data_IF_775230393632
#
_entry.id   IF_775230393632
#
_cell.length_a   1.000
_cell.length_b   1.000
_cell.length_c   1.000
_cell.angle_alpha   90.00
_cell.angle_beta   90.00
_cell.angle_gamma   90.00
#
_symmetry.space_group_name_H-M   'P 1'
#
loop_
_entity.id
_entity.type
_entity.pdbx_description
1 polymer ?
#
# COMPACT_ATOMS: atom_id res chain seq x y z
N UNK A 1 -20.57 8.16 30.06
CA UNK A 1 -20.82 7.65 29.11
C UNK A 1 -19.83 8.17 27.93
N UNK A 2 -19.00 7.09 27.07
CA UNK A 2 -18.46 8.51 25.74
C UNK A 2 -19.64 8.01 24.66
N UNK A 3 -19.43 9.18 24.06
CA UNK A 3 -20.27 9.66 22.96
C UNK A 3 -20.71 8.29 22.23
N UNK A 4 -21.56 8.03 21.72
CA UNK A 4 -22.52 7.08 20.78
C UNK A 4 -21.09 7.69 19.45
N UNK A 5 -20.49 6.62 18.90
CA UNK A 5 -20.12 6.44 17.89
C UNK A 5 -20.77 7.07 16.62
N UNK A 6 -20.36 8.03 15.87
CA UNK A 6 -21.61 8.22 14.94
C UNK A 6 -20.75 7.55 13.09
N UNK A 7 -21.35 6.39 12.87
CA UNK A 7 -20.82 6.22 11.66
C UNK A 7 -21.41 6.90 10.37
N UNK A 8 -20.88 7.17 9.35
CA UNK A 8 -21.16 7.57 8.22
C UNK A 8 -20.99 6.92 7.35
N UNK A 9 -22.38 6.82 6.37
CA UNK A 9 -22.20 6.18 5.07
C UNK A 9 -23.06 6.82 3.94
N UNK A 10 -21.63 6.66 2.52
CA UNK A 10 -21.84 7.73 1.34
C UNK A 10 -22.03 6.42 0.40
N UNK A 11 -23.03 7.04 -0.69
CA UNK A 11 -23.04 6.02 -2.18
C UNK A 11 -22.25 6.90 -2.97
N UNK A 12 -21.73 6.58 -3.82
CA UNK A 12 -21.42 7.90 -5.22
C UNK A 12 -21.65 7.54 -6.36
N UNK A 13 -21.58 7.95 -7.68
CA UNK A 13 -21.09 7.42 -8.46
C UNK A 13 -20.41 8.70 -9.40
N UNK A 14 -19.48 7.82 -10.34
CA UNK A 14 -18.58 9.20 -10.63
C UNK A 14 -18.54 8.30 -12.39
N UNK A 15 -18.30 9.67 -13.51
CA UNK A 15 -18.33 9.22 -14.22
C UNK A 15 -17.07 9.93 -15.68
N UNK A 16 -16.13 9.29 -16.07
CA UNK A 16 -15.11 10.20 -16.82
C UNK A 16 -15.02 9.95 -18.15
N UNK A 17 -15.28 10.80 -18.95
CA UNK A 17 -15.94 10.53 -20.66
C UNK A 17 -14.64 10.01 -21.46
N UNK A 18 -13.49 9.81 -21.11
CA UNK A 18 -12.34 9.55 -22.14
C UNK A 18 -10.72 8.85 -21.91
N UNK A 19 -10.64 7.94 -21.58
CA UNK A 19 -9.70 7.20 -21.37
C UNK A 19 -8.76 6.13 -22.51
N UNK A 20 -7.96 7.15 -23.02
CA UNK A 20 -7.42 7.05 -24.53
C UNK A 20 -6.00 5.40 -24.31
N UNK A 21 -6.02 4.37 -23.94
CA UNK A 21 -5.15 3.28 -23.81
C UNK A 21 -4.35 2.56 -25.25
N UNK A 22 -3.22 2.76 -25.35
CA UNK A 22 -2.37 2.26 -26.67
C UNK A 22 -2.58 0.61 -26.38
N UNK A 23 -3.24 0.02 -27.60
CA UNK A 23 -2.35 -1.44 -27.09
C UNK A 23 -1.29 -1.74 -28.04
N UNK A 24 -0.72 -2.57 -27.14
CA UNK A 24 1.24 -3.09 -27.07
C UNK A 24 1.32 -2.96 -29.11
N UNK A 25 1.63 -2.38 -29.27
CA UNK A 25 2.92 -2.51 -30.79
C UNK A 25 2.17 -2.26 -32.33
N UNK A 26 0.37 -2.78 -32.35
CA UNK A 26 0.50 -2.71 -33.43
C UNK A 26 -1.59 -2.45 -33.92
N UNK A 27 -2.45 -2.16 -33.22
CA UNK A 27 -3.72 -1.58 -32.73
C UNK A 27 -3.92 -0.21 -32.97
N UNK A 28 -5.76 -0.10 -33.35
CA UNK A 28 -6.20 1.29 -33.59
C UNK A 28 -6.15 1.91 -31.75
N UNK A 29 -6.04 3.13 -31.80
CA UNK A 29 -6.24 3.43 -30.27
C UNK A 29 -7.89 3.10 -29.81
N UNK A 30 -8.15 2.64 -28.67
CA UNK A 30 -9.21 2.39 -27.84
C UNK A 30 -9.37 2.98 -26.91
N UNK A 31 -11.06 3.63 -27.09
CA UNK A 31 -11.66 4.38 -25.94
C UNK A 31 -12.68 3.96 -24.69
N UNK A 32 -12.33 4.42 -23.86
CA UNK A 32 -13.21 4.24 -22.97
C UNK A 32 -14.03 5.65 -22.15
N UNK A 33 -15.39 4.60 -21.63
CA UNK A 33 -15.72 5.53 -20.34
C UNK A 33 -15.66 4.95 -19.17
N UNK A 34 -15.14 5.73 -18.20
CA UNK A 34 -15.48 4.70 -16.81
C UNK A 34 -16.26 5.01 -16.12
N UNK A 35 -16.97 4.23 -15.31
CA UNK A 35 -17.93 4.55 -14.40
C UNK A 35 -18.06 4.19 -12.62
N UNK A 36 -17.85 4.81 -12.40
CA UNK A 36 -17.22 4.12 -10.82
C UNK A 36 -18.43 4.30 -9.60
N UNK A 37 -19.11 3.52 -9.60
CA UNK A 37 -20.02 3.19 -8.06
C UNK A 37 -18.79 2.79 -7.28
N UNK A 38 -19.42 3.42 -6.17
CA UNK A 38 -18.51 3.56 -4.87
C UNK A 38 -19.42 3.35 -3.47
N UNK A 39 -19.01 2.86 -2.73
CA UNK A 39 -19.50 2.54 -1.12
C UNK A 39 -18.58 3.47 -0.19
N UNK A 40 -18.83 4.15 0.48
CA UNK A 40 -18.03 4.56 1.72
C UNK A 40 -18.42 4.47 3.22
N UNK A 41 -18.12 3.50 4.04
CA UNK A 41 -18.12 3.79 5.01
C UNK A 41 -16.87 4.06 6.43
N UNK A 42 -17.74 5.08 7.29
CA UNK A 42 -16.61 5.97 7.70
C UNK A 42 -16.79 6.15 9.33
N UNK A 43 -16.26 5.16 10.44
CA UNK A 43 -16.41 5.13 11.17
C UNK A 43 -15.16 5.92 12.26
N UNK A 44 -14.26 6.84 11.76
CA UNK A 44 -13.85 7.50 12.49
C UNK A 44 -12.11 6.89 12.71
N UNK A 45 -11.63 7.42 13.18
CA UNK A 45 -9.81 7.10 13.25
C UNK A 45 -9.60 5.25 13.75
N UNK A 46 -10.74 4.68 13.69
CA UNK A 46 -10.50 3.01 13.97
C UNK A 46 -11.21 2.01 12.68
N UNK A 47 -12.12 2.73 11.68
CA UNK A 47 -12.40 1.86 10.88
C UNK A 47 -12.45 3.29 9.26
N UNK A 48 -12.43 2.63 8.40
CA UNK A 48 -12.68 3.18 7.06
C UNK A 48 -13.26 2.16 6.11
N UNK A 49 -13.73 2.36 5.54
CA UNK A 49 -14.03 1.16 4.20
C UNK A 49 -14.47 1.96 3.33
N UNK A 50 -13.65 2.22 1.90
CA UNK A 50 -14.17 2.56 0.28
C UNK A 50 -14.47 1.55 -0.30
N UNK A 51 -15.12 1.05 -0.93
CA UNK A 51 -15.64 -0.20 -2.21
C UNK A 51 -15.82 0.69 -3.02
N UNK A 52 -15.36 0.12 -4.49
CA UNK A 52 -15.33 0.89 -5.69
C UNK A 52 -15.77 -0.30 -7.00
N UNK A 53 -16.37 -0.25 -7.93
CA UNK A 53 -16.43 -0.84 -9.42
C UNK A 53 -16.02 -0.23 -10.50
N UNK A 54 -14.86 0.20 -10.73
CA UNK A 54 -14.76 1.00 -11.66
C UNK A 54 -14.85 0.58 -13.03
N UNK A 55 -16.56 0.15 -13.85
CA UNK A 55 -16.30 -0.32 -15.30
C UNK A 55 -15.82 0.58 -16.24
N UNK A 56 -14.92 0.42 -17.18
CA UNK A 56 -14.62 1.00 -18.62
C UNK A 56 -15.79 0.22 -19.78
N UNK A 57 -16.37 1.58 -20.45
CA UNK A 57 -17.28 0.82 -21.31
C UNK A 57 -16.58 1.38 -22.59
N UNK A 58 -16.72 0.12 -23.78
CA UNK A 58 -15.96 1.02 -24.65
C UNK A 58 -16.73 1.71 -25.80
N UNK A 59 -15.94 2.35 -26.35
CA UNK A 59 -16.57 3.86 -26.99
C UNK A 59 -16.36 3.38 -28.58
N UNK A 60 -15.34 2.88 -28.98
CA UNK A 60 -14.79 2.72 -30.05
C UNK A 60 -13.13 1.70 -30.02
N UNK A 61 -12.76 1.36 -31.20
CA UNK A 61 -11.31 0.29 -31.02
C UNK A 61 -12.01 -1.07 -31.16
N UNK A 62 -12.11 -1.48 -32.15
CA UNK A 62 -12.82 -2.93 -32.79
C UNK A 62 -11.73 -3.79 -32.88
N UNK A 63 -12.02 -5.25 -31.56
CA UNK A 63 -11.50 -6.02 -31.97
C UNK A 63 -12.61 -7.25 -32.24
N UNK A 64 -12.53 -8.35 -32.87
CA UNK A 64 -13.69 -9.03 -33.63
C UNK A 64 -13.94 -9.70 -32.15
N UNK A 65 -15.49 -9.84 -31.60
CA UNK A 65 -15.44 -10.44 -30.68
C UNK A 65 -15.51 -9.80 -29.62
N UNK A 66 -14.89 -8.60 -28.82
CA UNK A 66 -14.67 -8.33 -28.05
C UNK A 66 -16.18 -7.26 -27.29
N UNK A 67 -16.27 -7.66 -25.78
CA UNK A 67 -17.46 -7.07 -25.18
C UNK A 67 -17.37 -5.54 -24.89
N UNK A 68 -18.40 -4.86 -24.61
CA UNK A 68 -18.70 -3.84 -24.56
C UNK A 68 -18.22 -3.55 -22.84
N UNK A 69 -17.40 -4.27 -22.04
CA UNK A 69 -17.16 -3.66 -20.71
C UNK A 69 -15.43 -4.35 -21.75
N UNK A 70 -14.21 -3.47 -20.97
CA UNK A 70 -13.07 -3.75 -21.25
C UNK A 70 -12.68 -5.28 -20.01
N UNK A 71 -12.23 -6.23 -20.55
CA UNK A 71 -12.29 -7.50 -20.00
C UNK A 71 -11.05 -7.79 -19.35
N UNK A 72 -10.04 -6.66 -19.49
CA UNK A 72 -8.26 -6.78 -19.00
C UNK A 72 -8.66 -6.04 -17.44
N UNK A 73 -9.61 -5.80 -17.21
CA UNK A 73 -10.02 -5.47 -16.03
C UNK A 73 -10.64 -5.97 -15.07
N UNK A 74 -10.32 -7.39 -15.36
CA UNK A 74 -11.79 -7.96 -14.50
C UNK A 74 -10.95 -9.52 -14.31
N UNK A 75 -9.85 -9.82 -15.71
CA UNK A 75 -9.58 -11.11 -16.24
C UNK A 75 -9.10 -12.25 -15.53
N UNK A 76 -8.31 -10.99 -14.20
CA UNK A 76 -7.38 -11.94 -13.42
C UNK A 76 -7.99 -11.63 -11.58
N UNK A 77 -7.46 -13.20 -11.28
CA UNK A 77 -8.26 -12.61 -9.55
C UNK A 77 -7.67 -11.53 -8.65
N UNK A 78 -6.37 -10.75 -9.59
CA UNK A 78 -5.68 -9.59 -8.75
C UNK A 78 -6.77 -8.53 -8.95
N UNK A 79 -7.53 -8.74 -10.17
CA UNK A 79 -8.02 -7.22 -10.51
C UNK A 79 -9.32 -7.16 -9.79
N UNK A 80 -9.99 -8.08 -9.12
CA UNK A 80 -10.76 -7.73 -7.92
C UNK A 80 -10.26 -6.65 -6.32
N UNK A 81 -8.48 -6.99 -6.92
CA UNK A 81 -8.13 -5.85 -5.54
C UNK A 81 -9.02 -4.44 -5.83
N UNK A 82 -9.17 -4.15 -7.27
CA UNK A 82 -9.99 -2.72 -7.36
C UNK A 82 -10.86 -2.58 -6.70
N UNK A 83 -11.62 -3.90 -6.03
CA UNK A 83 -12.91 -3.33 -5.48
C UNK A 83 -12.75 -2.89 -4.48
N UNK A 84 -11.55 -2.80 -3.41
CA UNK A 84 -11.00 -2.52 -2.31
C UNK A 84 -10.26 -1.16 -2.65
N UNK A 85 -11.16 -0.16 -2.67
CA UNK A 85 -10.32 1.03 -2.69
C UNK A 85 -9.18 1.37 -1.24
N UNK A 86 -10.02 1.57 -0.36
CA UNK A 86 -9.34 1.53 1.28
C UNK A 86 -10.57 0.25 2.03
N UNK A 87 -9.62 -0.08 2.70
CA UNK A 87 -9.66 -0.77 3.52
C UNK A 87 -8.59 0.10 5.11
N UNK A 88 -9.53 0.74 6.26
CA UNK A 88 -8.51 1.11 7.21
C UNK A 88 -8.80 0.00 8.82
N UNK A 89 -8.50 -0.20 9.71
CA UNK A 89 -8.56 -0.66 10.86
C UNK A 89 -7.12 -0.11 11.87
N UNK A 90 -7.90 0.89 13.06
CA UNK A 90 -7.18 1.45 13.68
C UNK A 90 -6.39 2.72 12.37
N UNK A 91 -5.55 3.35 13.44
CA UNK A 91 -5.19 4.68 12.97
C UNK A 91 -3.06 4.51 13.32
N UNK A 92 -2.44 5.40 13.45
CA UNK A 92 -0.63 5.39 13.50
C UNK A 92 -0.84 5.59 14.68
N UNK A 93 -1.71 5.85 15.81
CA UNK A 93 -1.96 5.88 17.24
C UNK A 93 -2.02 4.57 17.74
N UNK A 94 -2.77 3.52 17.34
CA UNK A 94 -3.16 2.35 17.06
C UNK A 94 -2.05 1.32 17.51
N UNK A 95 -1.83 0.25 18.62
CA UNK A 95 -0.92 -0.48 19.00
C UNK A 95 -1.21 -1.25 17.71
N UNK A 96 -1.58 -1.59 16.82
CA UNK A 96 -1.92 -2.55 15.63
C UNK A 96 -2.81 -1.73 14.30
N UNK A 97 -2.62 -1.36 13.15
CA UNK A 97 -3.05 -0.71 12.53
C UNK A 97 -2.80 -1.76 10.99
N UNK A 98 -4.24 -2.31 10.40
CA UNK A 98 -4.52 -2.42 9.05
C UNK A 98 -4.62 -1.27 8.02
N UNK A 99 -3.98 -1.25 6.87
CA UNK A 99 -4.70 -0.60 5.68
C UNK A 99 -5.09 -1.61 4.48
N UNK A 100 -5.33 -1.60 3.71
CA UNK A 100 -5.61 -2.37 2.22
C UNK A 100 -5.97 -1.28 0.88
N UNK A 101 -5.83 -1.47 -0.11
CA UNK A 101 -5.99 -0.67 -1.14
C UNK A 101 -4.93 -0.75 -2.52
N UNK A 102 -4.77 0.71 -3.18
CA UNK A 102 -3.47 0.59 -4.04
C UNK A 102 -2.73 0.99 -3.07
N UNK A 103 -1.37 0.48 -3.36
CA UNK A 103 -0.39 1.18 -2.87
C UNK A 103 0.20 2.06 -4.21
N UNK A 104 0.96 3.37 -3.66
CA UNK A 104 0.94 4.08 -4.35
C UNK A 104 2.52 4.65 -3.64
N UNK A 105 4.14 4.70 -4.43
CA UNK A 105 4.95 5.00 -3.89
C UNK A 105 5.16 4.53 -2.42
N UNK A 106 4.76 3.44 -2.51
CA UNK A 106 4.94 3.12 -0.60
C UNK A 106 7.07 2.69 -0.77
N UNK A 107 6.96 2.37 0.88
CA UNK A 107 8.13 2.54 0.77
C UNK A 107 8.15 1.39 2.38
N UNK A 108 8.90 0.24 2.58
CA UNK A 108 8.95 -0.17 3.61
C UNK A 108 9.90 0.05 4.37
N UNK A 109 9.16 1.01 5.27
CA UNK A 109 10.78 1.97 6.55
C UNK A 109 11.24 2.83 6.20
N UNK A 110 12.71 2.13 5.96
CA UNK A 110 13.81 2.63 5.51
C UNK A 110 13.86 2.97 4.10
N UNK A 111 13.25 2.32 3.51
CA UNK A 111 13.23 2.20 2.07
C UNK A 111 14.57 1.11 1.36
N UNK A 112 15.14 0.51 2.54
CA UNK A 112 16.34 -0.47 1.84
C UNK A 112 15.99 -1.44 0.54
N UNK A 113 15.14 -2.24 1.18
CA UNK A 113 14.60 -3.01 0.47
C UNK A 113 12.98 -2.82 -0.72
N UNK A 114 12.36 -2.09 0.15
CA UNK A 114 11.11 -1.31 -0.60
C UNK A 114 11.18 -0.25 -0.90
N UNK A 115 10.91 0.55 -2.10
CA UNK A 115 11.35 1.81 -2.20
C UNK A 115 10.35 2.68 -3.14
N UNK A 116 9.68 3.35 -2.66
CA UNK A 116 8.48 3.88 -3.97
C UNK A 116 7.45 2.69 -4.88
N UNK A 117 7.41 2.10 -4.14
CA UNK A 117 6.62 0.68 -4.80
C UNK A 117 5.30 0.89 -5.29
N UNK A 118 4.66 0.99 -6.41
CA UNK A 118 3.31 1.33 -6.96
C UNK A 118 3.09 -0.03 -7.40
N UNK A 119 1.57 -0.64 -6.94
CA UNK A 119 1.78 -1.69 -7.39
C UNK A 119 0.51 -1.71 -8.71
N UNK A 120 0.10 -0.57 -8.78
CA UNK A 120 -0.87 -0.40 -10.11
C UNK A 120 -0.85 0.78 -11.45
N UNK A 121 1.02 0.38 -11.51
CA UNK A 121 1.45 0.88 -12.73
C UNK A 121 1.08 0.31 -13.61
N UNK A 122 0.77 -0.85 -13.99
CA UNK A 122 0.02 -1.66 -15.22
C UNK A 122 -0.84 -1.30 -15.24
N UNK A 123 -1.65 -0.54 -16.17
CA UNK A 123 -3.32 -0.17 -16.33
C UNK A 123 -3.73 -1.76 -16.82
N UNK A 124 -3.29 -2.61 -16.84
CA UNK A 124 -3.95 -4.04 -17.47
C UNK A 124 -3.48 -5.23 -16.11
N UNK A 125 -3.68 -4.11 -14.82
CA UNK A 125 -3.36 -5.35 -13.55
C UNK A 125 -3.84 -3.97 -12.33
N UNK A 126 -4.77 -4.74 -11.62
CA UNK A 126 -5.38 -3.77 -10.32
C UNK A 126 -5.63 -4.45 -8.99
N UNK A 127 -4.20 -5.02 -8.31
CA UNK A 127 -3.86 -5.22 -7.25
C UNK A 127 -4.89 -4.61 -6.34
N UNK A 128 -5.00 -5.49 -5.35
CA UNK A 128 -5.19 -4.21 -3.60
C UNK A 128 -3.77 -5.02 -2.83
N UNK A 129 -2.91 -4.00 -2.49
CA UNK A 129 -2.35 -4.55 -1.33
C UNK A 129 -2.69 -4.22 -0.28
N UNK A 130 -1.76 -4.81 1.33
CA UNK A 130 -2.03 -4.24 2.10
C UNK A 130 -0.93 -4.20 3.33
N UNK A 131 -0.93 -3.43 4.13
CA UNK A 131 0.16 -2.74 5.31
C UNK A 131 -0.47 -2.79 7.06
N UNK A 132 0.29 -3.96 7.23
CA UNK A 132 0.04 -4.46 8.47
C UNK A 132 1.10 -3.69 9.83
N UNK A 133 0.65 -2.20 10.61
CA UNK A 133 1.68 -1.93 11.74
C UNK A 133 1.28 -2.92 13.14
N UNK A 134 2.74 -3.06 13.79
CA UNK A 134 2.02 -3.15 14.92
C UNK A 134 3.19 -2.67 16.24
N UNK A 135 3.01 -2.03 17.55
CA UNK A 135 3.91 -1.53 18.30
C UNK A 135 3.77 -2.19 19.38
N UNK A 136 4.92 -2.83 20.14
CA UNK A 136 4.65 -3.70 21.59
C UNK A 136 6.25 -3.20 22.41
N UNK A 137 5.53 -2.22 23.29
CA UNK A 137 7.42 -1.95 23.35
C UNK A 137 8.19 -1.17 22.96
N UNK A 138 9.39 -2.05 23.31
CA UNK A 138 10.38 -1.11 22.11
C UNK A 138 10.69 -1.75 21.00
N UNK A 139 9.95 -2.34 20.29
CA UNK A 139 9.12 -3.27 19.12
C UNK A 139 8.41 -2.65 18.03
N UNK A 140 8.75 -2.07 17.45
CA UNK A 140 8.02 -1.55 16.09
C UNK A 140 7.85 -2.74 15.05
N UNK A 141 6.75 -3.36 14.23
CA UNK A 141 6.89 -4.59 12.86
C UNK A 141 5.89 -3.69 12.07
N UNK A 142 6.19 -4.32 10.68
CA UNK A 142 5.63 -3.71 9.55
C UNK A 142 5.45 -4.58 7.98
N UNK A 143 4.50 -4.94 8.26
CA UNK A 143 4.06 -6.07 7.31
C UNK A 143 4.00 -5.73 5.89
N UNK A 144 3.90 -5.93 4.77
CA UNK A 144 3.30 -5.65 3.57
C UNK A 144 3.12 -6.69 2.56
N UNK A 145 2.25 -7.05 1.66
CA UNK A 145 2.15 -7.78 0.47
C UNK A 145 1.30 -6.77 -0.65
N UNK A 146 2.00 -6.67 -1.69
CA UNK A 146 1.17 -6.14 -2.84
C UNK A 146 0.42 -6.36 -3.55
N UNK A 147 0.01 -7.45 -3.51
CA UNK A 147 -1.47 -7.91 -4.02
C UNK A 147 -1.60 -9.15 -3.05
N UNK A 148 -2.95 -9.03 -2.19
CA UNK A 148 -3.44 -9.69 -1.18
C UNK A 148 -3.42 -11.01 -2.09
N UNK A 149 -4.61 -10.95 -3.20
CA UNK A 149 -5.15 -12.37 -3.85
C UNK A 149 -3.92 -12.81 -4.82
N UNK A 150 -2.72 -12.49 -5.25
CA UNK A 150 -1.84 -12.74 -6.13
C UNK A 150 -0.55 -13.32 -5.16
N UNK A 151 -0.44 -12.34 -4.09
CA UNK A 151 0.74 -12.93 -3.24
C UNK A 151 2.00 -12.37 -3.80
N UNK A 152 2.83 -11.73 -4.81
CA UNK A 152 3.31 -11.10 -6.01
C UNK A 152 4.71 -10.88 -5.30
N UNK A 153 4.60 -10.18 -4.24
CA UNK A 153 5.75 -9.13 -3.23
C UNK A 153 4.99 -9.38 -2.02
N UNK A 154 5.80 -9.26 -0.88
CA UNK A 154 5.58 -9.52 0.75
C UNK A 154 6.66 -9.65 1.36
N UNK A 155 6.91 -8.59 2.41
CA UNK A 155 7.80 -8.47 2.97
C UNK A 155 7.58 -8.00 4.26
N UNK A 156 8.39 -7.94 5.33
CA UNK A 156 8.27 -7.38 6.87
C UNK A 156 9.67 -7.04 7.36
N UNK A 157 9.53 -6.24 8.10
CA UNK A 157 10.59 -5.44 9.10
C UNK A 157 9.86 -4.92 10.21
N UNK A 158 11.17 -5.50 10.94
CA UNK A 158 11.23 -5.22 12.96
C UNK A 158 12.05 -4.47 12.87
N UNK A 159 12.01 -3.34 14.04
CA UNK A 159 12.27 -1.84 14.00
C UNK A 159 12.64 -1.56 15.66
N UNK A 160 13.67 -1.78 16.64
CA UNK A 160 13.82 -2.27 17.89
C UNK A 160 14.39 -0.77 18.30
N UNK A 161 13.90 -0.16 19.27
CA UNK A 161 14.67 0.85 19.84
C UNK A 161 15.83 -0.05 20.88
N UNK A 162 16.75 0.34 20.13
CA UNK A 162 17.37 -0.52 21.28
C UNK A 162 17.92 0.67 22.66
N UNK A 163 17.81 1.92 22.82
CA UNK A 163 18.34 2.32 23.65
C UNK A 163 16.98 2.06 24.65
N UNK A 164 15.75 1.56 25.07
CA UNK A 164 14.33 1.06 25.65
C UNK A 164 14.90 -0.03 25.60
N UNK A 165 14.96 -1.01 25.02
CA UNK A 165 15.99 -2.42 25.40
C UNK A 165 17.05 -2.16 26.80
N UNK A 166 17.92 -1.12 26.79
CA UNK A 166 19.09 -1.09 27.66
C UNK A 166 18.76 -0.18 28.87
N UNK A 167 18.17 0.74 28.28
CA UNK A 167 18.43 1.40 29.20
C UNK A 167 16.61 2.07 29.88
N UNK A 168 15.69 1.39 29.55
CA UNK A 168 14.54 1.67 29.50
C UNK A 168 13.35 2.93 28.82
N UNK A 169 12.63 3.56 28.96
CA UNK A 169 11.97 4.14 28.08
C UNK A 169 12.28 5.33 28.19
N UNK A 170 13.04 5.84 27.03
CA UNK A 170 13.79 7.29 27.04
C UNK A 170 12.13 8.02 26.56
N UNK A 171 13.09 9.65 26.67
CA UNK A 171 12.28 10.53 26.37
C UNK A 171 12.36 10.79 24.77
N UNK A 172 13.33 10.55 24.13
CA UNK A 172 13.29 10.42 22.38
C UNK A 172 13.11 8.76 22.28
N UNK A 173 11.85 8.82 22.36
CA UNK A 173 11.91 6.77 21.39
C UNK A 173 12.30 6.82 20.41
N UNK A 174 13.36 6.02 19.72
CA UNK A 174 13.85 5.33 18.33
C UNK A 174 14.95 6.20 18.19
N UNK A 175 15.38 6.64 19.40
CA UNK A 175 16.71 7.62 19.21
C UNK A 175 17.64 6.40 18.26
N UNK A 176 17.60 4.77 18.87
CA UNK A 176 18.73 4.11 18.38
C UNK A 176 18.22 3.04 17.92
N UNK A 177 18.21 2.83 16.85
CA UNK A 177 16.77 1.68 16.23
C UNK A 177 17.10 0.82 15.58
N UNK A 178 17.71 -0.75 15.77
CA UNK A 178 18.41 -1.71 14.46
C UNK A 178 16.96 -2.48 14.26
N UNK A 179 17.10 -2.45 12.72
CA UNK A 179 15.89 -3.19 11.77
C UNK A 179 16.36 -4.10 11.41
N UNK A 180 15.77 -5.32 11.14
CA UNK A 180 15.69 -6.37 10.20
C UNK A 180 14.56 -6.68 9.44
N UNK A 181 14.92 -6.17 8.16
CA UNK A 181 13.55 -6.32 7.24
C UNK A 181 14.06 -8.11 6.15
N UNK A 182 13.08 -8.23 5.93
CA UNK A 182 12.98 -9.41 4.63
C UNK A 182 11.90 -9.27 3.35
N UNK A 183 12.49 -9.62 2.55
CA UNK A 183 11.56 -9.21 1.16
C UNK A 183 11.26 -10.22 0.54
N UNK A 184 9.98 -11.23 0.41
CA UNK A 184 9.73 -12.36 -0.55
C UNK A 184 8.86 -12.05 -1.67
N UNK A 185 9.88 -12.13 -2.65
CA UNK A 185 8.95 -12.03 -4.54
C UNK A 185 8.48 -13.72 -4.69
N UNK A 186 7.15 -13.53 -4.81
CA UNK A 186 6.74 -14.71 -4.85
C UNK A 186 6.34 -14.86 -6.57
N UNK A 187 5.73 -15.98 -7.26
CA UNK A 187 4.95 -16.25 -8.70
C UNK A 187 3.70 -15.86 -8.59
N UNK A 188 3.60 -15.12 -9.32
CA UNK A 188 2.14 -14.50 -9.49
C UNK A 188 1.69 -16.17 -10.72
N UNK A 189 0.26 -16.11 -10.24
CA UNK A 189 -0.26 -17.61 -10.77
C UNK A 189 -0.30 -17.16 -12.17
N UNK A 190 0.64 -18.28 -13.16
CA UNK A 190 0.71 -18.43 -14.66
C UNK A 190 2.66 -17.57 -14.98
N UNK A 191 3.54 -17.31 -13.57
CA UNK A 191 4.53 -16.88 -13.93
C UNK A 191 5.28 -18.04 -13.66
N UNK A 192 6.47 -17.93 -14.37
CA UNK A 192 7.40 -18.71 -14.55
C UNK A 192 8.88 -18.11 -13.36
N UNK A 193 9.03 -16.56 -13.09
CA UNK A 193 10.01 -16.39 -12.52
C UNK A 193 10.33 -16.78 -11.47
N UNK A 194 11.53 -16.59 -11.10
CA UNK A 194 12.71 -17.34 -9.98
C UNK A 194 12.07 -16.48 -8.82
N UNK A 195 12.01 -17.13 -7.69
CA UNK A 195 11.08 -16.62 -6.32
C UNK A 195 12.69 -16.55 -5.83
N UNK A 196 12.85 -15.24 -5.36
CA UNK A 196 13.86 -14.74 -4.84
C UNK A 196 13.44 -13.85 -2.97
N UNK A 197 14.43 -14.22 -2.42
CA UNK A 197 14.48 -13.67 -0.77
C UNK A 197 15.54 -12.67 -0.71
N UNK A 198 15.62 -11.64 -0.79
CA UNK A 198 15.98 -10.78 0.34
C UNK A 198 15.76 -9.95 2.10
N UNK A 199 17.04 -10.29 2.38
CA UNK A 199 16.94 -9.98 3.53
C UNK A 199 18.17 -8.41 3.62
N UNK A 200 17.41 -7.37 4.66
CA UNK A 200 18.48 -6.82 5.13
C UNK A 200 18.86 -6.24 7.04
N UNK A 201 19.73 -5.85 6.93
CA UNK A 201 20.05 -5.58 8.54
C UNK A 201 20.27 -4.14 8.79
N UNK A 202 19.45 -3.27 9.00
CA UNK A 202 20.03 -1.63 9.77
C UNK A 202 20.36 -0.91 10.26
N UNK A 203 20.95 0.08 11.10
CA UNK A 203 20.78 0.51 12.34
C UNK A 203 20.93 2.01 12.06
N UNK A 204 19.70 2.69 12.58
CA UNK A 204 19.79 4.08 12.36
C UNK A 204 20.12 4.95 13.99
N UNK A 205 21.04 5.81 13.82
CA UNK A 205 21.10 6.74 15.38
C UNK A 205 20.39 8.33 14.59
N UNK A 206 19.72 8.72 15.63
CA UNK A 206 19.27 10.20 15.21
C UNK A 206 20.67 11.00 16.33
N UNK A 207 21.42 11.73 15.42
CA UNK A 207 22.44 12.22 16.22
C UNK A 207 22.52 13.71 16.84
N UNK A 208 21.51 14.54 15.76
CA UNK A 208 21.34 15.73 16.35
C UNK A 208 19.76 15.82 16.05
N UNK A 209 19.04 16.37 17.33
CA UNK A 209 17.53 16.66 17.10
C UNK A 209 17.71 18.43 17.37
N UNK A 210 17.24 19.50 16.67
CA UNK A 210 17.50 20.75 16.36
C UNK A 210 15.63 20.80 16.89
N UNK A 211 15.01 21.67 17.65
CA UNK A 211 13.66 22.07 18.15
C UNK A 211 13.94 23.52 17.71
N UNK A 212 13.06 24.16 16.76
CA UNK A 212 12.95 25.53 16.29
C UNK A 212 11.56 26.37 16.28
N UNK A 213 11.46 27.61 17.17
CA UNK A 213 10.28 27.97 16.57
C UNK A 213 9.29 27.93 15.93
N UNK A 214 10.93 28.06 14.43
CA UNK A 214 9.96 28.14 13.00
C UNK A 214 10.37 27.92 12.51
N UNK A 215 12.10 26.93 12.64
CA UNK A 215 12.55 25.68 12.01
C UNK A 215 12.96 24.78 12.22
N UNK A 216 12.89 23.41 12.94
CA UNK A 216 13.80 22.48 13.15
C UNK A 216 14.48 21.33 12.30
N UNK A 217 15.49 20.76 12.29
CA UNK A 217 15.71 19.67 11.80
C UNK A 217 16.32 18.82 12.99
N UNK A 218 16.53 17.44 12.30
CA UNK A 218 16.86 16.00 12.75
C UNK A 218 17.93 15.86 11.65
N UNK A 219 18.89 14.98 12.27
CA UNK A 219 20.13 14.14 11.85
C UNK A 219 20.01 13.09 11.75
N UNK A 220 20.02 11.76 11.13
CA UNK A 220 20.34 10.80 11.01
C UNK A 220 21.90 9.96 10.39
N UNK A 221 21.94 9.15 10.84
CA UNK A 221 23.20 8.17 10.35
C UNK A 221 22.27 6.93 10.32
N UNK A 222 22.52 6.27 9.22
CA UNK A 222 22.34 4.33 8.85
C UNK A 222 23.80 4.04 8.11
N UNK A 223 23.56 2.92 9.14
CA UNK A 223 24.76 1.83 8.37
C UNK A 223 23.42 0.57 8.34
N UNK A 224 23.82 0.16 6.69
CA UNK A 224 22.46 -1.48 6.65
C UNK A 224 23.79 -2.31 5.56
N UNK A 225 23.58 -3.67 5.90
CA UNK A 225 24.10 -4.71 5.24
C UNK A 225 22.98 -5.78 4.65
N UNK A 226 22.81 -6.35 3.60
CA UNK A 226 22.04 -7.11 2.81
C UNK A 226 22.66 -7.70 0.97
#
# INVERSE_FOLDING_TARGET
MPPLRRWHFLTRLEATTLTLLPRDGMGQDEGFVQLEPSLVVDGGELFGLNLGAPVRLRLWGESRGAGSVREEDWDTLSDWGQVVRLLSVGSDASPVALWAGSLDCYSLLSGHLVRRYSNRNNPDYHPAGAVLTGTLGPLYTEAFVSDVLGARLMGAEFALDVQHVLSGQSAQPGRYTLALSAVHEGTGIGDTARRTTLAHVDAAAVVLVQRGMNSGFEAQVFAGWG
#
